data_IF_963892900745
#
_entry.id   IF_963892900745
#
_cell.length_a   1.000
_cell.length_b   1.000
_cell.length_c   1.000
_cell.angle_alpha   90.00
_cell.angle_beta   90.00
_cell.angle_gamma   90.00
#
_symmetry.space_group_name_H-M   'P 1'
#
loop_
_entity.id
_entity.type
_entity.pdbx_description
1 polymer ?
#
# COMPACT_ATOMS: atom_id res chain seq x y z
N UNK A 1 -52.92 -28.52 16.23
CA UNK A 1 -52.62 -27.70 16.42
C UNK A 1 -50.79 -27.59 16.92
N UNK A 2 -50.35 -28.36 17.47
CA UNK A 2 -48.57 -29.06 17.74
C UNK A 2 -48.03 -28.47 17.02
N UNK A 3 -47.75 -29.07 15.45
CA UNK A 3 -47.11 -29.69 14.17
C UNK A 3 -46.87 -28.37 13.33
N UNK A 4 -48.18 -27.42 13.45
CA UNK A 4 -47.72 -25.56 12.73
C UNK A 4 -46.67 -24.52 13.59
N UNK A 5 -46.76 -24.54 15.05
CA UNK A 5 -45.85 -23.87 15.90
C UNK A 5 -43.99 -25.14 15.78
N UNK A 6 -43.76 -26.07 15.31
CA UNK A 6 -42.86 -26.66 15.48
C UNK A 6 -41.94 -25.97 14.23
N UNK A 7 -42.86 -26.02 13.12
CA UNK A 7 -42.37 -25.56 11.50
C UNK A 7 -42.38 -24.25 12.13
N UNK A 8 -42.88 -23.38 12.07
CA UNK A 8 -42.57 -21.97 12.67
C UNK A 8 -41.27 -22.21 13.37
N UNK A 9 -40.80 -22.90 13.96
CA UNK A 9 -39.20 -22.13 15.36
C UNK A 9 -38.37 -23.12 14.02
N UNK A 10 -38.52 -23.90 13.15
CA UNK A 10 -37.82 -24.47 12.55
C UNK A 10 -37.15 -23.78 11.21
N UNK A 11 -38.03 -23.13 10.73
CA UNK A 11 -37.88 -21.72 9.75
C UNK A 11 -37.59 -20.48 10.31
N UNK A 12 -37.81 -19.97 11.68
CA UNK A 12 -37.16 -18.95 12.26
C UNK A 12 -35.56 -19.21 12.62
N UNK A 13 -35.23 -20.82 12.94
CA UNK A 13 -33.79 -20.80 13.31
C UNK A 13 -32.87 -21.36 11.55
N UNK A 14 -33.60 -21.77 10.97
CA UNK A 14 -33.13 -21.55 9.70
C UNK A 14 -32.57 -20.08 8.95
N UNK A 15 -33.84 -19.21 9.16
CA UNK A 15 -33.41 -17.80 8.95
C UNK A 15 -31.81 -17.01 9.58
N UNK A 16 -32.20 -17.32 11.22
CA UNK A 16 -31.14 -16.90 11.69
C UNK A 16 -29.77 -17.68 11.31
N UNK A 17 -29.74 -19.04 11.14
CA UNK A 17 -28.55 -19.09 9.82
C UNK A 17 -28.27 -18.57 9.35
N UNK A 18 -28.90 -18.57 8.52
CA UNK A 18 -28.95 -17.77 6.81
C UNK A 18 -28.08 -16.51 6.96
N UNK A 19 -28.85 -15.84 7.88
CA UNK A 19 -28.71 -14.43 8.70
C UNK A 19 -26.70 -14.43 9.07
N UNK A 20 -26.58 -15.65 10.21
CA UNK A 20 -25.34 -15.49 10.41
C UNK A 20 -23.92 -15.70 9.37
N UNK A 21 -24.88 -16.62 8.28
CA UNK A 21 -23.67 -16.66 7.23
C UNK A 21 -23.11 -15.89 6.90
N UNK A 22 -24.26 -15.05 6.12
CA UNK A 22 -24.00 -13.87 5.30
C UNK A 22 -23.72 -13.19 5.85
N UNK A 23 -23.60 -12.99 7.29
CA UNK A 23 -22.47 -12.10 7.86
C UNK A 23 -21.00 -12.12 7.95
N UNK A 24 -20.95 -13.49 8.11
CA UNK A 24 -19.79 -13.98 8.45
C UNK A 24 -19.21 -13.93 7.01
N UNK A 25 -19.49 -14.01 5.51
CA UNK A 25 -19.24 -13.65 4.17
C UNK A 25 -18.77 -12.81 3.68
N UNK A 26 -19.52 -11.20 4.99
CA UNK A 26 -19.26 -10.15 4.30
C UNK A 26 -17.96 -9.85 5.28
N UNK A 27 -17.36 -10.32 6.16
CA UNK A 27 -16.19 -10.47 6.58
C UNK A 27 -15.09 -10.59 6.06
N UNK A 28 -14.79 -11.60 4.90
CA UNK A 28 -13.89 -12.21 4.21
C UNK A 28 -13.73 -11.76 3.05
N UNK A 29 -14.56 -10.82 2.46
CA UNK A 29 -14.18 -9.87 1.61
C UNK A 29 -13.29 -8.83 1.81
N UNK A 30 -12.94 -8.52 3.06
CA UNK A 30 -12.09 -7.11 2.81
C UNK A 30 -10.30 -7.80 3.47
N UNK A 31 -10.10 -8.97 3.26
CA UNK A 31 -8.19 -9.23 3.36
C UNK A 31 -7.66 -9.15 1.38
N UNK A 32 -8.29 -7.71 0.99
CA UNK A 32 -7.48 -7.66 -0.33
C UNK A 32 -5.75 -7.25 0.48
N UNK A 33 -4.98 -7.36 -0.42
CA UNK A 33 -3.60 -7.06 -0.12
C UNK A 33 -4.08 -5.67 -1.21
N UNK A 34 -3.71 -4.66 -0.04
CA UNK A 34 -4.10 -3.03 -1.32
C UNK A 34 -2.87 -2.97 -1.53
N UNK A 35 -2.93 -3.04 -3.12
CA UNK A 35 -1.41 -2.60 -3.65
C UNK A 35 -2.05 -1.53 -4.41
N UNK A 36 -0.87 0.04 -4.12
CA UNK A 36 -1.03 1.02 -4.45
C UNK A 36 -0.07 1.04 -5.63
N UNK A 37 -0.75 0.77 -7.27
CA UNK A 37 0.51 1.22 -8.06
C UNK A 37 0.98 1.60 -8.32
N UNK A 38 2.36 1.98 -8.82
CA UNK A 38 3.59 2.38 -9.71
C UNK A 38 2.34 3.77 -10.36
N UNK A 39 2.77 5.08 -10.39
CA UNK A 39 1.76 5.80 -11.00
C UNK A 39 3.28 6.26 -12.46
N UNK A 40 4.39 6.25 -12.22
CA UNK A 40 5.33 6.27 -13.04
C UNK A 40 6.37 4.73 -13.38
N UNK A 41 6.51 4.63 -14.41
CA UNK A 41 7.33 3.54 -15.13
C UNK A 41 8.37 3.86 -15.87
N UNK A 42 9.73 3.04 -15.38
CA UNK A 42 11.29 3.53 -15.76
C UNK A 42 11.28 2.78 -17.08
N UNK A 43 11.93 3.29 -18.09
CA UNK A 43 12.31 2.94 -19.46
C UNK A 43 13.74 2.06 -19.80
N UNK A 44 13.49 1.25 -20.28
CA UNK A 44 14.83 0.23 -20.44
C UNK A 44 15.29 -0.73 -19.38
N UNK A 45 14.28 -1.01 -18.55
CA UNK A 45 14.84 -2.51 -17.43
C UNK A 45 13.87 -3.54 -17.49
N UNK A 46 14.06 -4.66 -17.18
CA UNK A 46 13.59 -5.73 -17.13
C UNK A 46 12.15 -5.66 -16.06
N UNK A 47 12.35 -4.95 -15.06
CA UNK A 47 11.36 -4.56 -14.23
C UNK A 47 11.37 -2.98 -14.25
N UNK A 48 10.16 -2.18 -14.78
CA UNK A 48 9.85 -0.93 -14.97
C UNK A 48 9.29 -0.39 -13.21
N UNK A 49 9.72 -0.66 -12.51
CA UNK A 49 9.42 -0.36 -11.36
C UNK A 49 9.74 -1.16 -10.07
N UNK A 50 9.76 -0.16 -9.02
CA UNK A 50 9.97 -0.68 -7.71
C UNK A 50 9.18 -1.50 -6.64
N UNK A 51 8.80 -2.18 -5.94
CA UNK A 51 8.53 -2.56 -5.56
C UNK A 51 8.59 -2.47 -3.50
N UNK A 52 7.40 -1.27 -2.88
CA UNK A 52 7.65 -1.16 -1.51
C UNK A 52 6.91 -2.33 -0.46
N UNK A 53 7.21 -2.98 -0.06
CA UNK A 53 6.17 -4.00 1.00
C UNK A 53 6.05 -2.93 2.36
N UNK A 54 5.41 -2.90 2.85
CA UNK A 54 5.08 -2.23 3.93
C UNK A 54 4.08 -2.80 4.95
N UNK A 55 5.06 -2.76 6.25
CA UNK A 55 3.47 -4.11 7.47
C UNK A 55 2.35 -2.71 8.31
N UNK A 56 2.33 -1.22 7.11
CA UNK A 56 1.47 -0.84 7.11
C UNK A 56 0.37 -0.88 6.43
N UNK A 57 -0.86 -1.36 7.16
CA UNK A 57 -2.21 -1.37 6.73
C UNK A 57 -3.21 -0.46 5.96
N UNK A 58 -2.91 0.59 6.69
CA UNK A 58 -3.51 1.50 7.33
C UNK A 58 -3.11 2.70 5.68
N UNK A 59 -3.49 3.06 4.43
CA UNK A 59 -2.89 3.82 3.46
C UNK A 59 -3.36 5.13 3.49
N UNK A 60 -4.57 5.43 4.59
CA UNK A 60 -4.28 6.57 4.98
C UNK A 60 -2.99 7.73 5.48
N UNK A 61 -2.12 6.39 6.07
CA UNK A 61 -1.27 7.12 6.69
C UNK A 61 -0.30 7.86 5.38
N UNK A 62 -0.08 7.40 4.16
CA UNK A 62 0.66 7.86 3.43
C UNK A 62 -0.20 8.85 2.28
N UNK A 63 -1.37 9.51 2.79
CA UNK A 63 -2.07 10.77 2.09
C UNK A 63 -1.70 12.08 2.75
N UNK A 64 -0.73 11.80 4.27
CA UNK A 64 0.22 13.02 4.70
C UNK A 64 1.18 14.11 3.26
N UNK A 65 1.24 15.32 4.12
CA UNK A 65 2.15 15.96 2.74
C UNK A 65 3.59 15.95 2.82
N UNK A 66 3.91 15.52 2.31
CA UNK A 66 5.68 15.48 2.55
C UNK A 66 6.33 16.55 2.58
N UNK A 67 6.92 16.57 4.02
CA UNK A 67 7.92 17.80 4.73
C UNK A 67 6.83 19.07 4.41
N UNK A 68 7.39 20.33 3.70
CA UNK A 68 6.73 21.84 3.41
C UNK A 68 6.09 21.88 1.99
N UNK A 69 5.68 20.41 1.42
CA UNK A 69 5.35 19.93 -0.20
C UNK A 69 3.72 19.88 0.09
N UNK A 70 3.08 20.41 -1.05
CA UNK A 70 1.85 19.78 -1.13
C UNK A 70 1.69 18.30 -1.85
N UNK A 71 2.06 17.76 -1.79
CA UNK A 71 2.64 16.43 -2.36
C UNK A 71 2.58 15.73 -1.21
N UNK A 72 2.06 14.55 -1.03
CA UNK A 72 1.17 13.20 -0.49
C UNK A 72 2.74 12.12 -0.38
N UNK A 73 2.84 11.69 0.73
CA UNK A 73 3.89 10.69 0.73
C UNK A 73 3.89 9.40 -0.49
N UNK A 74 2.65 8.65 -0.72
CA UNK A 74 2.43 7.62 -1.54
C UNK A 74 2.57 8.42 -3.16
N UNK A 75 1.97 9.68 -3.25
CA UNK A 75 2.43 10.32 -4.53
C UNK A 75 4.19 10.65 -5.24
N UNK A 76 4.79 11.00 -3.74
CA UNK A 76 6.10 11.44 -3.95
C UNK A 76 6.85 9.82 -4.25
N UNK A 77 6.46 8.90 -3.61
CA UNK A 77 6.71 7.47 -3.68
C UNK A 77 6.48 6.83 -5.15
N UNK A 78 5.09 7.15 -5.51
CA UNK A 78 4.75 6.63 -7.00
C UNK A 78 5.19 7.26 -7.99
N UNK A 79 5.06 7.87 -8.09
CA UNK A 79 5.51 8.51 -9.47
C UNK A 79 6.91 9.33 -9.50
N UNK A 80 7.12 10.16 -8.42
CA UNK A 80 8.75 10.75 -8.71
C UNK A 80 9.73 9.71 -8.23
N UNK A 81 9.34 8.31 -8.03
CA UNK A 81 10.33 7.18 -7.32
C UNK A 81 10.20 5.93 -8.09
N UNK A 82 9.12 5.76 -9.02
CA UNK A 82 8.72 4.92 -9.73
C UNK A 82 8.38 3.15 -8.91
N UNK A 83 7.82 3.67 -7.58
CA UNK A 83 7.67 2.70 -6.35
C UNK A 83 6.07 2.52 -6.48
N UNK A 84 5.56 0.95 -6.84
CA UNK A 84 4.21 0.63 -5.95
C UNK A 84 4.19 0.37 -4.64
N UNK A 85 3.45 0.55 -3.77
CA UNK A 85 3.26 0.13 -2.30
C UNK A 85 2.15 -0.86 -1.70
N UNK A 86 2.96 -2.04 -1.57
CA UNK A 86 2.46 -3.13 -1.27
C UNK A 86 1.45 -3.08 0.42
N UNK A 87 0.73 -3.03 0.76
CA UNK A 87 0.28 -2.97 2.33
C UNK A 87 0.50 -4.06 2.54
N UNK A 88 0.20 -3.71 4.08
CA UNK A 88 -0.25 -5.75 4.53
C UNK A 88 0.86 -6.57 4.48
N UNK A 89 2.19 -6.21 4.46
CA UNK A 89 3.02 -6.38 4.17
C UNK A 89 3.76 -7.39 5.49
N UNK A 90 4.00 -8.51 5.33
CA UNK A 90 4.96 -9.32 6.63
C UNK A 90 6.33 -8.25 7.39
N UNK A 91 6.82 -8.06 6.03
CA UNK A 91 7.87 -6.97 6.50
C UNK A 91 7.96 -5.57 5.61
N UNK A 92 8.81 -4.58 6.29
CA UNK A 92 9.33 -3.45 5.38
C UNK A 92 10.29 -3.72 4.36
N UNK A 93 10.17 -3.66 3.29
CA UNK A 93 11.09 -3.55 2.17
C UNK A 93 11.03 -2.94 0.79
N UNK A 94 12.09 -2.58 0.49
CA UNK A 94 12.18 -2.17 -0.99
C UNK A 94 12.78 -3.27 -1.77
N UNK A 95 12.08 -3.83 -3.09
CA UNK A 95 12.29 -4.38 -4.11
C UNK A 95 13.22 -3.22 -5.09
N UNK A 96 14.27 -3.43 -5.43
CA UNK A 96 14.59 -2.66 -6.41
C UNK A 96 14.24 -3.30 -8.05
N UNK A 97 14.23 -2.61 -9.19
CA UNK A 97 14.60 -2.87 -10.50
C UNK A 97 14.92 -3.89 -11.02
N UNK A 98 16.10 -4.11 -10.63
CA UNK A 98 16.98 -5.58 -10.80
C UNK A 98 16.41 -7.09 -10.00
N UNK A 99 15.56 -6.50 -8.86
CA UNK A 99 15.08 -7.63 -8.03
C UNK A 99 16.09 -7.68 -6.60
N UNK A 100 16.91 -6.54 -5.88
CA UNK A 100 17.34 -6.98 -4.75
C UNK A 100 16.48 -6.20 -4.20
N UNK A 101 16.36 -6.66 -2.65
CA UNK A 101 15.93 -6.67 -1.77
C UNK A 101 16.61 -5.64 -0.60
N UNK A 102 16.23 -4.76 0.01
CA UNK A 102 16.62 -4.18 1.35
C UNK A 102 15.48 -4.12 1.80
N UNK A 103 16.26 -4.57 3.45
CA UNK A 103 14.73 -4.30 4.57
C UNK A 103 15.47 -2.94 5.06
N UNK A 104 13.84 -2.12 4.92
CA UNK A 104 13.83 -1.00 5.96
C UNK A 104 13.51 -1.17 7.44
N UNK A 105 14.04 -0.40 8.21
CA UNK A 105 14.36 -0.37 9.53
C UNK A 105 13.01 0.59 10.57
N UNK A 106 12.55 1.88 9.24
CA UNK A 106 11.37 2.75 9.68
C UNK A 106 10.45 1.88 9.95
N UNK A 107 9.27 2.07 10.76
CA UNK A 107 7.70 2.05 10.96
C UNK A 107 6.66 2.67 10.88
N UNK A 108 6.84 4.00 10.69
CA UNK A 108 5.73 4.84 10.14
C UNK A 108 6.04 5.68 8.82
N UNK A 109 4.91 5.75 8.06
CA UNK A 109 4.97 6.11 6.92
C UNK A 109 6.26 7.22 6.28
N UNK A 110 6.30 8.64 7.25
CA UNK A 110 6.99 9.63 6.59
C UNK A 110 8.57 8.82 6.75
N UNK A 111 8.90 8.54 7.78
CA UNK A 111 10.34 7.86 8.00
C UNK A 111 10.53 6.86 6.89
N UNK A 112 9.74 5.53 6.36
CA UNK A 112 9.63 5.01 5.31
C UNK A 112 10.31 5.62 3.96
N UNK A 113 9.26 6.60 3.56
CA UNK A 113 9.02 7.20 2.67
C UNK A 113 11.14 8.10 2.59
N UNK A 114 11.15 8.63 3.51
CA UNK A 114 12.63 9.03 3.74
C UNK A 114 13.60 8.40 3.44
N UNK A 115 13.35 6.94 4.05
CA UNK A 115 14.68 5.95 3.76
C UNK A 115 14.27 5.54 2.40
N UNK A 116 13.43 5.01 1.45
CA UNK A 116 13.03 4.65 0.41
C UNK A 116 14.14 5.79 -0.13
N UNK A 117 13.57 6.92 -0.07
CA UNK A 117 14.14 8.07 -0.99
C UNK A 117 15.60 8.07 -0.81
N UNK A 118 16.16 8.00 0.36
CA UNK A 118 17.66 8.34 0.98
C UNK A 118 18.37 6.52 -0.38
N UNK A 119 17.61 5.78 0.35
CA UNK A 119 18.25 4.04 -0.35
C UNK A 119 18.25 4.56 -1.77
N UNK A 120 17.29 4.77 -2.95
CA UNK A 120 17.22 4.90 -4.08
C UNK A 120 17.97 5.99 -4.47
N UNK A 121 18.06 7.35 -3.72
CA UNK A 121 19.13 8.17 -4.15
C UNK A 121 20.60 7.65 -4.39
N UNK A 122 20.89 6.62 -4.03
CA UNK A 122 22.66 5.90 -3.83
C UNK A 122 22.44 5.28 -5.05
N UNK A 123 21.13 4.93 -5.96
CA UNK A 123 21.08 3.66 -6.87
C UNK A 123 21.09 4.58 -8.45
N UNK A 124 21.58 4.46 -9.43
CA UNK A 124 22.19 4.69 -10.10
C UNK A 124 20.97 5.33 -11.13
N UNK A 125 19.87 4.89 -11.35
CA UNK A 125 18.59 5.72 -12.28
C UNK A 125 18.19 6.38 -10.73
N UNK A 126 18.13 5.97 -9.42
CA UNK A 126 17.40 6.87 -8.50
C UNK A 126 18.32 7.79 -8.14
N UNK A 127 19.72 8.44 -8.55
CA UNK A 127 19.91 9.67 -8.40
C UNK A 127 19.70 10.79 -9.44
N UNK A 128 19.21 10.24 -10.71
CA UNK A 128 18.36 10.84 -11.64
C UNK A 128 16.93 11.49 -10.56
N UNK A 129 16.50 10.42 -10.42
CA UNK A 129 15.15 10.73 -9.85
C UNK A 129 14.85 11.67 -8.48
N UNK A 130 16.01 11.44 -7.60
CA UNK A 130 16.52 12.21 -7.04
C UNK A 130 16.56 13.83 -6.79
N UNK A 131 17.42 13.58 -7.84
CA UNK A 131 17.88 15.36 -8.62
C UNK A 131 16.24 15.88 -9.15
N UNK A 132 16.06 14.95 -9.99
CA UNK A 132 14.31 16.16 -10.37
C UNK A 132 13.34 16.03 -9.89
N UNK A 133 13.49 15.32 -8.59
CA UNK A 133 12.69 15.71 -7.30
C UNK A 133 12.59 16.99 -6.46
N UNK A 134 14.27 16.84 -5.91
CA UNK A 134 15.06 18.33 -5.33
C UNK A 134 14.98 19.31 -6.05
N UNK A 135 14.98 19.64 -7.63
CA UNK A 135 15.19 20.48 -8.38
C UNK A 135 13.35 21.16 -8.61
N UNK A 136 12.46 20.15 -8.60
CA UNK A 136 11.03 20.69 -8.24
C UNK A 136 10.58 21.54 -6.57
N UNK A 137 11.12 21.12 -5.81
CA UNK A 137 11.21 21.81 -4.40
C UNK A 137 11.63 22.42 -4.30
N UNK A 138 13.12 23.27 -4.76
CA UNK A 138 13.44 24.55 -4.84
C UNK A 138 12.93 25.66 -5.54
N UNK A 139 11.99 25.35 -6.64
CA UNK A 139 11.18 26.14 -7.35
C UNK A 139 9.41 26.97 -6.26
N UNK A 140 9.90 26.26 -5.05
CA UNK A 140 8.68 26.85 -4.45
C UNK A 140 9.17 27.78 -2.89
N UNK A 141 10.34 28.57 -2.59
CA UNK A 141 10.89 28.87 -2.45
C UNK A 141 10.80 30.48 -3.43
#
# INVERSE_FOLDING_TARGET
MFTKSINNYYISFVRYIILTIALLLSFNVYSQEVELPALRLSDNFSKSYRVFNTTISDKSLFQQYYNDTNLTLDYVIRYHFYTSINLNSDQNQLISMDGTIFNLSSKNAKNLTDEIISLVSKMYVGRKESMEFKKLNKKID
#
